data_IF_710290590567
#
_entry.id   IF_710290590567
#
_cell.length_a   1.000
_cell.length_b   1.000
_cell.length_c   1.000
_cell.angle_alpha   90.00
_cell.angle_beta   90.00
_cell.angle_gamma   90.00
#
_symmetry.space_group_name_H-M   'P 1'
#
loop_
_entity.id
_entity.type
_entity.pdbx_description
1 polymer ?
#
# COMPACT_ATOMS: atom_id res chain seq x y z
N UNK A 1 29.85 1.15 -7.32
CA UNK A 1 28.98 1.28 -6.57
C UNK A 1 28.32 0.00 -6.65
N UNK A 2 28.12 -0.82 -5.31
CA UNK A 2 27.07 -2.27 -5.27
C UNK A 2 26.22 -2.02 -5.46
N UNK A 3 25.76 -2.98 -6.72
CA UNK A 3 24.30 -3.40 -7.16
C UNK A 3 23.57 -4.01 -6.35
N UNK A 4 22.38 -3.89 -5.87
CA UNK A 4 21.66 -4.97 -5.81
C UNK A 4 21.18 -6.04 -6.51
N UNK A 5 21.21 -7.67 -5.89
CA UNK A 5 20.69 -8.55 -6.29
C UNK A 5 19.15 -9.18 -5.45
N UNK A 6 17.96 -9.18 -5.97
CA UNK A 6 16.56 -8.45 -5.49
C UNK A 6 16.40 -10.33 -5.93
N UNK A 7 15.58 -11.04 -4.62
CA UNK A 7 14.99 -11.71 -4.59
C UNK A 7 13.50 -11.27 -4.61
N UNK A 8 12.34 -11.86 -5.83
CA UNK A 8 10.98 -11.40 -5.99
C UNK A 8 10.30 -12.58 -5.11
N UNK A 9 9.39 -12.86 -3.68
CA UNK A 9 9.20 -13.40 -3.00
C UNK A 9 7.60 -13.48 -3.18
N UNK A 10 6.78 -14.87 -4.26
CA UNK A 10 5.80 -14.62 -4.81
C UNK A 10 5.40 -14.34 -6.33
N UNK A 11 5.45 -15.26 -7.07
CA UNK A 11 4.70 -14.98 -8.64
C UNK A 11 3.38 -14.66 -9.13
N UNK A 12 2.59 -13.86 -7.97
CA UNK A 12 1.23 -13.46 -8.64
C UNK A 12 1.30 -11.96 -9.25
N UNK A 13 -0.04 -12.05 -9.42
CA UNK A 13 -0.48 -10.81 -10.36
C UNK A 13 0.30 -9.57 -9.87
N UNK A 14 0.14 -9.38 -8.63
CA UNK A 14 1.21 -8.61 -7.79
C UNK A 14 2.39 -8.51 -8.40
N UNK A 15 3.48 -9.23 -8.00
CA UNK A 15 4.11 -8.87 -8.60
C UNK A 15 5.34 -8.72 -10.21
N UNK A 16 4.16 -8.94 -10.78
CA UNK A 16 4.20 -9.38 -12.24
C UNK A 16 4.32 -7.40 -12.66
N UNK A 17 3.84 -6.69 -11.80
CA UNK A 17 3.65 -5.24 -12.14
C UNK A 17 4.98 -4.71 -11.84
N UNK A 18 5.96 -5.34 -10.62
CA UNK A 18 7.26 -4.55 -10.11
C UNK A 18 8.69 -5.63 -10.70
N UNK A 19 8.64 -6.65 -11.16
CA UNK A 19 9.44 -7.57 -11.64
C UNK A 19 10.31 -6.71 -12.69
N UNK A 20 9.81 -5.96 -14.04
CA UNK A 20 10.07 -5.31 -14.91
C UNK A 20 10.39 -4.02 -14.18
N UNK A 21 10.32 -3.52 -13.09
CA UNK A 21 10.92 -2.52 -12.81
C UNK A 21 12.45 -2.64 -11.86
N UNK A 22 12.52 -3.49 -10.98
CA UNK A 22 13.54 -4.24 -10.97
C UNK A 22 14.67 -4.56 -11.51
N UNK A 23 14.13 -5.02 -12.68
CA UNK A 23 15.33 -5.62 -13.37
C UNK A 23 15.88 -4.25 -14.37
N UNK A 24 14.88 -3.51 -14.43
CA UNK A 24 15.39 -1.97 -15.29
C UNK A 24 16.57 -0.88 -14.65
N UNK A 25 16.29 -1.47 -13.17
CA UNK A 25 16.44 -0.40 -12.31
C UNK A 25 18.57 -0.42 -12.33
N UNK A 26 19.08 0.60 -12.63
CA UNK A 26 20.71 0.64 -12.92
C UNK A 26 21.40 0.39 -11.57
N UNK A 27 20.58 0.12 -10.43
CA UNK A 27 21.67 0.01 -8.83
C UNK A 27 21.25 -1.75 -8.56
N UNK A 28 20.13 -2.49 -9.77
CA UNK A 28 19.61 -3.77 -9.65
C UNK A 28 20.78 -4.50 -10.80
N UNK A 29 21.06 -5.48 -10.49
CA UNK A 29 22.36 -6.31 -11.26
C UNK A 29 21.27 -7.79 -11.87
N UNK A 30 20.46 -8.15 -10.44
CA UNK A 30 19.77 -9.78 -10.82
C UNK A 30 18.43 -9.51 -9.73
N UNK A 31 17.43 -10.09 -10.35
CA UNK A 31 16.46 -10.00 -10.42
C UNK A 31 16.33 -12.00 -10.15
N UNK A 32 16.23 -12.89 -9.20
CA UNK A 32 15.47 -13.90 -8.57
C UNK A 32 14.13 -14.42 -8.28
N UNK A 33 13.82 -15.44 -8.96
CA UNK A 33 12.12 -15.27 -8.63
C UNK A 33 12.41 -16.50 -7.13
N UNK A 34 11.43 -16.62 -6.22
CA UNK A 34 11.23 -17.56 -4.99
C UNK A 34 9.62 -17.83 -4.93
N UNK A 35 8.95 -18.63 -5.63
CA UNK A 35 7.75 -19.42 -5.38
C UNK A 35 7.77 -20.83 -5.48
N UNK A 36 6.55 -20.93 -4.64
CA UNK A 36 6.67 -22.54 -3.88
C UNK A 36 6.09 -23.22 -5.02
N UNK A 37 4.56 -22.99 -6.06
CA UNK A 37 4.09 -22.93 -6.83
C UNK A 37 4.99 -23.49 -7.99
N UNK A 38 5.32 -24.97 -8.51
CA UNK A 38 6.18 -25.68 -9.56
C UNK A 38 5.67 -24.83 -11.16
N UNK A 39 4.65 -25.14 -11.13
CA UNK A 39 4.07 -24.38 -12.88
C UNK A 39 4.28 -22.66 -12.66
N UNK A 40 3.70 -22.07 -11.90
CA UNK A 40 3.73 -20.63 -11.51
C UNK A 40 5.10 -20.13 -11.61
N UNK A 41 5.75 -20.84 -10.96
CA UNK A 41 7.13 -20.47 -10.87
C UNK A 41 8.24 -20.61 -12.32
N UNK A 42 7.72 -21.54 -13.52
CA UNK A 42 8.31 -21.72 -14.69
C UNK A 42 7.77 -20.77 -15.68
N UNK A 43 6.28 -20.41 -15.08
CA UNK A 43 5.05 -19.58 -16.18
C UNK A 43 6.20 -17.99 -16.02
N UNK A 44 5.97 -17.49 -14.48
CA UNK A 44 6.95 -16.20 -14.29
C UNK A 44 8.05 -15.98 -14.70
N UNK A 45 9.04 -16.50 -14.35
CA UNK A 45 10.44 -17.10 -14.87
C UNK A 45 10.75 -17.32 -16.46
N UNK A 46 9.53 -17.87 -16.76
CA UNK A 46 9.91 -17.62 -18.77
C UNK A 46 9.43 -16.21 -18.68
N UNK A 47 8.28 -15.83 -18.25
CA UNK A 47 7.25 -14.70 -18.71
C UNK A 47 8.65 -13.17 -18.42
N UNK A 48 9.07 -13.31 -17.27
CA UNK A 48 10.44 -12.17 -17.21
C UNK A 48 11.66 -13.10 -17.44
N UNK A 49 11.81 -13.57 -18.14
CA UNK A 49 13.21 -14.31 -18.23
C UNK A 49 13.71 -13.91 -17.19
N UNK A 50 13.58 -14.99 -15.77
CA UNK A 50 14.48 -14.80 -14.59
C UNK A 50 15.15 -16.07 -14.73
N UNK A 51 16.70 -16.19 -14.79
CA UNK A 51 17.42 -17.38 -14.90
C UNK A 51 17.51 -17.83 -13.34
N UNK A 52 17.53 -17.31 -11.98
CA UNK A 52 17.72 -18.31 -11.23
C UNK A 52 16.09 -17.81 -10.31
N UNK A 53 16.14 -19.19 -10.21
CA UNK A 53 14.32 -19.77 -9.19
C UNK A 53 14.92 -20.59 -8.17
N UNK A 54 13.97 -20.13 -6.80
CA UNK A 54 14.12 -21.36 -5.32
C UNK A 54 12.77 -21.55 -5.68
N UNK A 55 12.79 -22.91 -4.78
CA UNK A 55 11.47 -23.92 -4.28
C UNK A 55 10.93 -23.03 -3.56
N UNK A 56 11.82 -22.90 -2.09
CA UNK A 56 11.43 -21.98 -1.10
C UNK A 56 12.17 -21.25 -0.68
N UNK A 57 11.91 -20.68 0.40
CA UNK A 57 13.02 -19.60 1.24
C UNK A 57 13.92 -19.83 1.77
N UNK A 58 13.94 -21.34 2.64
CA UNK A 58 15.25 -21.85 3.01
C UNK A 58 16.16 -21.63 1.81
N UNK A 59 15.68 -22.53 0.79
CA UNK A 59 16.77 -22.32 -0.08
C UNK A 59 17.54 -20.67 -0.82
N UNK A 60 16.65 -20.17 -0.79
CA UNK A 60 16.93 -18.59 -1.26
C UNK A 60 18.19 -18.33 -0.24
N UNK A 61 17.53 -18.47 1.51
CA UNK A 61 18.28 -17.52 2.22
C UNK A 61 19.85 -18.42 2.35
N UNK A 62 20.48 -19.38 1.75
CA UNK A 62 21.37 -19.47 1.24
C UNK A 62 22.40 -19.31 0.14
N UNK A 63 21.37 -18.33 -0.43
CA UNK A 63 21.95 -17.60 -1.86
C UNK A 63 22.71 -16.23 -1.39
N UNK A 64 23.32 -15.82 -2.16
CA UNK A 64 23.94 -14.45 -1.98
C UNK A 64 23.04 -13.32 -2.81
N UNK A 65 21.98 -13.09 -2.69
CA UNK A 65 20.91 -12.27 -3.27
C UNK A 65 21.04 -10.87 -1.97
N UNK A 66 21.19 -9.64 -2.01
CA UNK A 66 20.93 -8.85 -1.01
C UNK A 66 19.95 -8.26 -0.36
N UNK A 67 18.72 -8.45 -1.35
CA UNK A 67 17.29 -7.63 -1.13
C UNK A 67 16.48 -8.84 -1.22
N UNK A 68 14.97 -8.82 -0.32
CA UNK A 68 13.98 -9.14 -1.02
C UNK A 68 12.98 -8.33 -1.12
N UNK A 69 11.81 -8.60 -2.10
CA UNK A 69 10.62 -7.83 -2.46
C UNK A 69 9.60 -9.27 -2.01
N UNK A 70 9.08 -8.36 -0.84
CA UNK A 70 7.40 -9.35 -0.35
C UNK A 70 6.23 -9.29 -1.34
N UNK A 71 5.58 -10.25 -2.23
CA UNK A 71 4.18 -10.00 -2.48
C UNK A 71 3.64 -11.53 -1.87
N UNK A 72 3.31 -11.96 -1.28
CA UNK A 72 3.08 -13.25 -0.61
C UNK A 72 1.16 -12.81 0.21
N UNK A 73 0.59 -13.76 0.30
CA UNK A 73 -0.43 -13.59 0.89
C UNK A 73 -0.22 -12.70 2.60
N UNK A 74 -0.93 -11.55 2.42
CA UNK A 74 -0.96 -10.07 3.84
C UNK A 74 -0.39 -11.04 5.02
N UNK A 75 -1.16 -11.82 5.60
CA UNK A 75 -0.41 -12.51 7.17
C UNK A 75 0.68 -13.06 7.01
N UNK A 76 1.34 -13.58 6.05
CA UNK A 76 2.93 -13.80 5.62
C UNK A 76 4.24 -12.80 5.78
N UNK A 77 3.40 -11.90 5.49
CA UNK A 77 4.87 -10.84 5.54
C UNK A 77 5.60 -10.31 6.57
N UNK A 78 4.56 -10.48 7.53
CA UNK A 78 5.60 -9.94 8.86
C UNK A 78 6.90 -11.48 9.24
N UNK A 79 6.52 -12.27 8.96
CA UNK A 79 7.33 -13.89 9.57
C UNK A 79 8.19 -13.53 8.38
N UNK A 80 7.98 -13.34 7.28
CA UNK A 80 9.20 -13.56 5.98
C UNK A 80 9.87 -12.22 5.77
N UNK A 81 9.63 -11.41 6.33
CA UNK A 81 10.47 -10.01 6.53
C UNK A 81 11.62 -10.20 7.49
N UNK A 82 11.11 -10.55 8.92
CA UNK A 82 11.86 -10.63 9.84
C UNK A 82 12.82 -11.85 9.65
N UNK A 83 12.33 -13.00 9.03
CA UNK A 83 13.60 -14.04 8.58
C UNK A 83 14.54 -13.46 7.47
N UNK A 84 14.15 -12.37 6.76
CA UNK A 84 14.79 -11.96 5.96
C UNK A 84 15.87 -10.85 6.37
N UNK A 85 15.24 -9.83 7.13
CA UNK A 85 16.16 -8.85 8.36
C UNK A 85 17.35 -10.03 8.95
N UNK A 86 17.22 -10.83 9.73
CA UNK A 86 18.05 -12.00 9.98
C UNK A 86 18.64 -12.70 8.83
N UNK A 87 18.60 -12.71 8.01
CA UNK A 87 19.70 -13.09 7.26
C UNK A 87 20.33 -12.40 6.41
N UNK A 88 20.26 -10.81 7.12
CA UNK A 88 20.76 -10.00 6.50
C UNK A 88 20.77 -9.23 5.02
N UNK A 89 19.15 -9.36 4.96
CA UNK A 89 18.76 -8.82 3.37
C UNK A 89 18.00 -7.91 3.55
N UNK A 90 18.03 -6.69 2.40
CA UNK A 90 17.06 -5.49 2.65
C UNK A 90 15.60 -6.07 2.32
N UNK A 91 14.54 -5.47 3.08
CA UNK A 91 13.27 -5.86 2.95
C UNK A 91 12.25 -4.65 1.90
N UNK A 92 11.89 -5.21 0.79
CA UNK A 92 10.55 -4.25 0.13
C UNK A 92 9.40 -5.22 0.43
N UNK A 93 8.45 -4.71 1.27
CA UNK A 93 7.14 -5.54 1.50
C UNK A 93 5.58 -4.91 0.66
N UNK A 94 4.89 -6.12 0.29
CA UNK A 94 3.56 -5.40 0.09
C UNK A 94 3.12 -4.70 1.25
N UNK A 95 1.80 -4.45 1.36
CA UNK A 95 0.93 -3.32 2.51
C UNK A 95 0.46 -4.83 3.03
N UNK A 96 0.07 -4.91 4.23
CA UNK A 96 0.31 -4.36 5.67
C UNK A 96 1.83 -5.03 5.71
N UNK A 97 2.51 -4.43 6.59
CA UNK A 97 3.42 -4.56 7.27
C UNK A 97 3.28 -5.84 8.39
N UNK A 98 2.21 -6.12 9.32
CA UNK A 98 1.86 -7.15 9.61
C UNK A 98 0.60 -6.93 10.39
N UNK A 99 0.12 -7.86 11.07
CA UNK A 99 -1.23 -7.95 11.63
C UNK A 99 -1.32 -7.56 12.99
N UNK A 100 -0.62 -7.76 13.75
CA UNK A 100 -0.82 -7.28 15.36
C UNK A 100 0.79 -6.22 15.94
N UNK A 101 0.04 -5.84 16.84
CA UNK A 101 1.26 -4.81 17.02
C UNK A 101 2.73 -5.07 18.00
N UNK A 102 2.46 -6.82 18.61
CA UNK A 102 3.64 -7.33 18.42
C UNK A 102 4.42 -7.43 17.14
N UNK A 103 3.67 -8.19 15.59
CA UNK A 103 4.57 -8.05 14.76
C UNK A 103 5.30 -6.44 14.08
N UNK A 104 4.77 -5.73 14.50
CA UNK A 104 4.98 -4.50 13.82
C UNK A 104 6.22 -4.24 15.28
N UNK A 105 6.10 -4.16 16.56
CA UNK A 105 7.51 -4.37 17.13
C UNK A 105 8.64 -4.89 16.84
N UNK A 106 8.41 -6.10 16.19
CA UNK A 106 9.37 -7.15 16.02
C UNK A 106 9.91 -6.79 14.88
N UNK A 107 9.26 -6.12 13.95
CA UNK A 107 9.59 -5.72 12.61
C UNK A 107 11.13 -4.31 13.01
N UNK A 108 9.68 -3.58 13.53
CA UNK A 108 10.71 -1.53 14.01
C UNK A 108 12.03 -2.28 14.79
N UNK A 109 12.02 -3.56 15.89
CA UNK A 109 13.31 -3.51 16.72
C UNK A 109 14.39 -4.30 15.84
N UNK A 110 13.88 -5.12 14.32
CA UNK A 110 15.13 -5.71 13.67
C UNK A 110 15.25 -5.31 12.78
N UNK A 111 14.57 -4.20 11.91
CA UNK A 111 15.19 -3.02 11.28
C UNK A 111 15.71 -2.10 12.02
N UNK A 112 15.77 -1.65 12.93
CA UNK A 112 16.48 -1.19 13.90
C UNK A 112 17.84 -1.39 13.95
N UNK A 113 18.17 -2.86 15.17
CA UNK A 113 18.98 -3.72 15.24
C UNK A 113 20.05 -3.54 13.63
N UNK A 114 19.62 -4.47 13.14
CA UNK A 114 20.43 -4.79 11.47
C UNK A 114 20.44 -4.07 10.75
N UNK A 115 19.98 -2.56 10.62
CA UNK A 115 20.41 -1.15 10.20
C UNK A 115 20.19 -1.13 8.41
N UNK A 116 19.03 -2.66 8.53
CA UNK A 116 18.92 -2.53 6.69
C UNK A 116 17.54 -1.84 6.28
N UNK A 117 17.74 -1.99 5.29
CA UNK A 117 16.26 -0.67 4.57
C UNK A 117 15.32 -2.01 4.45
N UNK A 118 14.10 -1.30 5.40
CA UNK A 118 12.61 -2.20 5.28
C UNK A 118 11.69 -0.80 5.24
N UNK A 119 11.34 -1.31 3.56
CA UNK A 119 10.03 -0.53 2.77
C UNK A 119 9.07 -1.34 2.81
N UNK A 120 7.55 -0.70 3.19
CA UNK A 120 6.52 -0.95 2.92
C UNK A 120 5.90 -0.52 1.84
N UNK A 121 5.86 -1.31 0.80
CA UNK A 121 5.17 -0.63 -0.51
C UNK A 121 3.69 -0.14 0.19
N UNK A 122 3.31 1.19 0.32
CA UNK A 122 2.09 1.65 0.40
C UNK A 122 2.43 2.67 -1.06
N UNK A 123 1.35 2.45 -1.35
CA UNK A 123 0.81 2.89 -2.64
C UNK A 123 0.16 3.91 -2.88
N UNK A 124 -0.49 4.64 -1.51
CA UNK A 124 -1.38 5.65 -1.51
C UNK A 124 -0.53 7.00 -0.67
N UNK A 125 0.63 7.37 -0.43
CA UNK A 125 1.92 7.86 -0.71
C UNK A 125 1.96 8.64 -1.93
N UNK A 126 2.09 7.93 -2.85
CA UNK A 126 2.90 8.36 -3.66
C UNK A 126 1.19 8.98 -4.83
N UNK A 127 0.11 8.32 -4.40
CA UNK A 127 -1.05 8.77 -5.33
C UNK A 127 -1.09 10.50 -5.21
N UNK A 128 -1.42 10.41 -6.79
CA UNK A 128 -1.39 12.12 -7.02
C UNK A 128 -2.26 13.38 -6.16
N UNK A 129 -3.34 12.68 -5.43
CA UNK A 129 -4.09 13.58 -4.66
C UNK A 129 -3.80 13.65 -3.02
N UNK A 130 -2.65 13.01 -2.77
CA UNK A 130 -2.21 12.59 -1.32
C UNK A 130 -0.39 13.72 -1.72
N UNK A 131 0.37 13.52 -3.00
CA UNK A 131 1.20 14.08 -3.36
C UNK A 131 0.47 16.04 -3.20
N UNK A 132 -0.39 16.25 -4.25
CA UNK A 132 -1.17 17.12 -4.22
C UNK A 132 -1.24 18.07 -2.82
N UNK A 133 -2.08 17.35 -1.96
CA UNK A 133 -2.27 17.48 -0.56
C UNK A 133 -0.76 17.71 -0.05
N UNK A 134 -0.21 17.03 -0.22
CA UNK A 134 1.43 17.07 0.74
C UNK A 134 1.84 17.96 0.50
N UNK A 135 2.29 18.53 -1.10
CA UNK A 135 2.66 19.99 -1.56
C UNK A 135 1.88 20.77 -0.92
N UNK A 136 1.00 21.38 -0.70
CA UNK A 136 -0.59 22.35 0.11
C UNK A 136 0.16 22.70 0.98
N UNK A 137 0.27 21.11 1.58
CA UNK A 137 0.27 21.26 3.35
C UNK A 137 1.71 21.85 3.61
N UNK A 138 2.94 21.44 2.88
CA UNK A 138 4.03 21.77 3.22
C UNK A 138 4.60 23.17 2.87
N UNK A 139 3.39 23.76 2.20
CA UNK A 139 3.73 25.27 1.51
C UNK A 139 3.14 26.55 2.48
N UNK A 140 2.34 25.46 3.15
CA UNK A 140 1.73 26.16 4.33
C UNK A 140 0.04 26.62 4.16
N UNK A 141 -0.88 26.05 2.40
CA UNK A 141 -1.50 26.69 1.93
C UNK A 141 -2.78 26.06 2.95
N UNK A 142 -2.51 24.68 3.26
CA UNK A 142 -3.50 23.81 4.38
C UNK A 142 -3.56 25.05 5.72
N UNK A 143 -2.75 25.63 5.60
CA UNK A 143 -2.84 25.98 7.80
C UNK A 143 -2.50 24.74 8.40
N UNK A 144 -2.85 24.79 9.56
CA UNK A 144 -3.16 23.66 10.18
C UNK A 144 -4.49 22.16 10.09
N UNK A 145 -3.88 21.22 10.12
CA UNK A 145 -4.61 20.28 9.93
C UNK A 145 -5.75 20.38 11.19
N UNK A 146 -6.91 19.97 10.45
CA UNK A 146 -8.32 19.75 11.47
C UNK A 146 -9.00 18.72 11.52
N UNK A 147 -9.41 18.10 9.95
CA UNK A 147 -10.05 17.14 9.78
C UNK A 147 -9.36 16.24 8.32
N UNK A 148 -9.32 15.01 8.24
CA UNK A 148 -9.00 14.39 7.06
C UNK A 148 -10.01 13.14 7.31
N UNK A 149 -10.06 12.47 5.68
CA UNK A 149 -10.85 11.18 5.19
C UNK A 149 -9.95 10.11 4.31
N UNK A 150 -10.36 9.19 4.53
CA UNK A 150 -9.28 8.36 3.69
C UNK A 150 -10.23 7.16 3.75
N UNK A 151 -10.85 6.51 2.99
CA UNK A 151 -11.53 5.61 2.23
C UNK A 151 -10.68 4.40 1.47
N UNK A 152 -11.29 3.48 1.77
CA UNK A 152 -10.85 2.32 0.55
C UNK A 152 -12.45 1.37 0.82
N UNK A 153 -13.16 1.59 -0.51
CA UNK A 153 -13.73 1.34 -0.86
C UNK A 153 -13.88 0.11 -2.11
N UNK A 154 -13.88 -1.40 -2.12
CA UNK A 154 -13.50 -2.48 -2.96
C UNK A 154 -14.36 -3.27 -2.63
N UNK A 155 -15.69 -3.44 -3.10
CA UNK A 155 -16.95 -4.08 -3.15
C UNK A 155 -16.51 -5.41 -3.57
N UNK A 156 -16.66 -6.63 -2.82
CA UNK A 156 -16.16 -7.98 -3.05
C UNK A 156 -17.29 -8.77 -4.13
N UNK A 157 -18.37 -7.89 -4.64
CA UNK A 157 -19.29 -8.06 -5.87
C UNK A 157 -18.16 -8.06 -7.09
N UNK A 158 -17.25 -7.25 -7.33
CA UNK A 158 -15.92 -6.87 -8.08
C UNK A 158 -15.61 -7.91 -8.42
N UNK A 159 -15.57 -9.28 -8.87
CA UNK A 159 -14.41 -10.00 -9.31
C UNK A 159 -13.71 -10.55 -8.02
N UNK A 160 -13.67 -10.11 -6.52
CA UNK A 160 -13.03 -10.45 -6.07
C UNK A 160 -13.37 -12.27 -5.61
N UNK A 161 -14.08 -13.28 -5.59
CA UNK A 161 -13.92 -14.21 -6.12
C UNK A 161 -12.97 -15.13 -6.51
N UNK A 162 -12.88 -14.68 -7.76
CA UNK A 162 -12.24 -15.31 -8.77
C UNK A 162 -10.62 -15.34 -8.04
N UNK A 163 -9.97 -13.70 -7.76
CA UNK A 163 -9.07 -13.60 -7.41
C UNK A 163 -8.91 -14.18 -6.10
N UNK A 164 -9.47 -14.42 -5.42
CA UNK A 164 -9.19 -15.08 -4.25
C UNK A 164 -9.10 -16.73 -4.02
N UNK A 165 -9.86 -17.00 -5.17
CA UNK A 165 -9.95 -19.00 -5.60
C UNK A 165 -8.92 -18.92 -6.56
N UNK A 166 -7.89 -18.08 -7.33
CA UNK A 166 -7.01 -18.34 -8.28
C UNK A 166 -5.70 -18.38 -6.66
N UNK A 167 -5.50 -17.65 -5.65
CA UNK A 167 -4.79 -17.74 -4.65
C UNK A 167 -4.95 -18.95 -3.55
N UNK A 168 -5.89 -18.96 -3.41
CA UNK A 168 -6.81 -19.96 -2.15
C UNK A 168 -7.16 -21.48 -2.39
N UNK A 169 -7.06 -21.41 -3.68
CA UNK A 169 -7.56 -22.63 -4.57
C UNK A 169 -8.93 -23.33 -3.32
N UNK A 170 -9.27 -24.27 -3.27
CA UNK A 170 -11.09 -25.07 -2.84
C UNK A 170 -10.90 -24.46 -1.47
N UNK A 171 -10.65 -23.78 -0.71
CA UNK A 171 -10.07 -23.41 0.16
C UNK A 171 -10.43 -21.99 0.43
N UNK A 172 -10.20 -21.06 -0.46
CA UNK A 172 -10.37 -19.48 -0.51
C UNK A 172 -11.49 -18.46 0.39
N UNK A 173 -12.31 -18.82 0.45
CA UNK A 173 -13.46 -18.06 1.65
C UNK A 173 -12.44 -18.33 2.46
N UNK A 174 -12.04 -19.26 3.40
CA UNK A 174 -11.54 -19.19 4.71
C UNK A 174 -10.51 -17.98 4.50
N UNK A 175 -10.17 -17.66 3.40
CA UNK A 175 -8.94 -16.54 3.77
C UNK A 175 -9.93 -15.11 2.98
N UNK A 176 -11.24 -15.12 2.23
CA UNK A 176 -12.03 -14.07 1.87
C UNK A 176 -12.25 -12.49 3.37
N UNK A 177 -12.63 -13.08 3.90
CA UNK A 177 -13.30 -12.08 5.44
C UNK A 177 -12.02 -11.88 6.08
N UNK A 178 -11.14 -11.65 5.26
CA UNK A 178 -10.21 -10.53 6.01
C UNK A 178 -10.49 -9.26 7.07
N UNK A 179 -9.90 -9.06 8.35
CA UNK A 179 -10.95 -7.84 8.57
C UNK A 179 -10.01 -6.85 7.55
N UNK A 180 -11.46 -5.45 7.75
CA UNK A 180 -11.05 -4.84 6.75
C UNK A 180 -10.28 -3.67 7.25
N UNK A 181 -10.18 -3.16 8.60
CA UNK A 181 -9.38 -2.36 9.28
C UNK A 181 -7.47 -2.68 9.31
N UNK A 182 -7.73 -4.33 9.50
CA UNK A 182 -6.19 -4.73 9.37
C UNK A 182 -5.45 -4.15 7.98
N UNK A 183 -6.32 -3.87 6.86
CA UNK A 183 -6.01 -3.46 5.20
C UNK A 183 -5.84 -1.94 5.24
N UNK A 184 -5.83 -1.00 6.40
CA UNK A 184 -6.13 0.30 6.26
C UNK A 184 -5.31 1.29 5.85
N UNK A 185 -3.83 0.65 5.73
CA UNK A 185 -3.00 1.35 4.97
C UNK A 185 -2.48 2.54 4.09
N UNK A 186 -3.59 1.89 3.21
CA UNK A 186 -4.02 2.97 2.50
C UNK A 186 -4.94 4.51 2.46
N UNK A 187 -5.54 3.98 2.91
CA UNK A 187 -6.34 5.40 3.95
C UNK A 187 -6.01 6.19 4.87
N UNK A 188 -5.20 5.47 5.54
CA UNK A 188 -4.25 5.69 6.89
C UNK A 188 -3.01 6.38 6.39
N UNK A 189 -2.62 6.50 5.59
CA UNK A 189 -1.31 6.84 4.63
C UNK A 189 -2.16 8.37 3.83
N UNK A 190 -2.83 7.97 2.97
CA UNK A 190 -4.08 9.05 2.54
C UNK A 190 -3.42 10.34 3.55
N UNK A 191 -4.03 10.20 4.85
CA UNK A 191 -4.12 11.56 5.38
C UNK A 191 -2.60 11.56 6.20
N UNK A 192 -2.12 10.76 7.17
CA UNK A 192 -1.33 10.86 7.99
C UNK A 192 0.59 11.19 7.20
N UNK A 193 0.59 10.96 6.58
CA UNK A 193 1.67 10.71 5.09
C UNK A 193 1.40 12.77 5.08
N UNK A 194 0.37 13.59 4.76
CA UNK A 194 0.53 14.43 4.38
C UNK A 194 1.04 15.50 5.89
N UNK A 195 0.72 15.63 7.20
CA UNK A 195 0.79 16.00 8.10
C UNK A 195 1.96 15.66 8.94
N UNK A 196 1.96 14.26 8.72
CA UNK A 196 3.28 13.72 9.56
C UNK A 196 3.12 13.53 10.97
N UNK A 197 1.70 13.46 11.47
CA UNK A 197 1.37 13.05 12.31
C UNK A 197 1.32 11.75 12.83
N UNK A 198 0.74 11.38 14.33
CA UNK A 198 0.65 9.92 14.12
C UNK A 198 -1.10 10.24 15.17
N UNK A 199 -1.58 8.49 15.11
CA UNK A 199 -2.72 8.30 15.67
C UNK A 199 -2.41 8.51 16.82
N UNK A 200 -3.27 8.89 18.01
CA UNK A 200 -3.00 8.39 19.50
C UNK A 200 -4.08 7.88 20.07
N UNK A 201 -5.84 7.48 19.09
CA UNK A 201 -6.73 6.98 20.12
C UNK A 201 -7.60 6.56 18.92
N UNK A 202 -8.96 5.60 19.00
CA UNK A 202 -9.20 5.50 18.04
C UNK A 202 -11.13 4.73 18.50
N UNK A 203 -11.82 5.27 18.04
CA UNK A 203 -13.15 4.29 18.25
C UNK A 203 -13.53 3.82 17.00
N UNK A 204 -13.89 2.30 16.60
CA UNK A 204 -14.20 2.36 15.49
C UNK A 204 -15.54 0.93 15.52
N UNK A 205 -16.47 1.31 14.28
CA UNK A 205 -17.47 0.52 14.53
C UNK A 205 -17.25 -0.44 13.19
N UNK A 206 -17.36 -1.65 13.10
CA UNK A 206 -18.29 -2.57 12.22
C UNK A 206 -19.49 -2.77 12.17
N UNK A 207 -19.48 -3.18 10.29
CA UNK A 207 -21.13 -3.93 10.28
C UNK A 207 -20.42 -4.96 9.91
N UNK A 208 -21.84 -5.85 10.72
CA UNK A 208 -22.09 -6.90 10.23
C UNK A 208 -22.77 -7.77 9.11
N UNK A 209 -21.62 -8.66 8.30
CA UNK A 209 -22.26 -8.92 6.88
C UNK A 209 -23.79 -9.71 6.75
N UNK A 210 -24.65 -9.52 5.78
CA UNK A 210 -25.73 -10.15 5.94
C UNK A 210 -26.03 -10.56 4.32
N UNK A 211 -25.29 -10.84 3.46
CA UNK A 211 -25.46 -11.59 2.05
C UNK A 211 -25.29 -12.95 2.00
N UNK A 212 -24.44 -13.90 3.44
CA UNK A 212 -25.13 -14.95 3.67
C UNK A 212 -23.96 -15.89 2.31
N UNK A 213 -23.49 -15.36 1.57
CA UNK A 213 -22.45 -16.23 0.78
C UNK A 213 -21.43 -17.11 1.12
N UNK A 214 -21.08 -17.16 2.35
CA UNK A 214 -20.01 -17.63 3.26
C UNK A 214 -19.04 -16.68 2.99
N UNK A 215 -18.67 -15.48 2.56
CA UNK A 215 -17.29 -14.65 2.63
C UNK A 215 -17.21 -15.14 4.33
N UNK A 216 -18.03 -14.27 5.16
CA UNK A 216 -18.15 -13.89 5.94
C UNK A 216 -18.42 -14.24 7.29
N UNK A 217 -18.76 -15.95 6.99
CA UNK A 217 -18.84 -16.98 8.25
C UNK A 217 -17.83 -17.00 9.06
N UNK A 218 -17.84 -16.74 10.28
CA UNK A 218 -16.83 -16.72 10.83
C UNK A 218 -16.14 -18.25 11.76
N UNK A 219 -17.19 -19.54 11.10
CA UNK A 219 -16.72 -21.16 11.10
C UNK A 219 -15.93 -21.09 10.38
N UNK A 220 -15.99 -20.55 8.64
CA UNK A 220 -15.40 -20.63 8.15
C UNK A 220 -13.54 -20.10 7.89
N UNK A 221 -14.00 -18.69 8.26
CA UNK A 221 -12.92 -17.23 8.47
C UNK A 221 -11.82 -17.31 9.18
N UNK A 222 -10.76 -17.64 8.45
CA UNK A 222 -9.34 -17.43 9.17
C UNK A 222 -9.45 -16.59 10.76
N UNK A 223 -9.80 -15.58 10.30
CA UNK A 223 -9.55 -14.45 12.04
C UNK A 223 -11.27 -14.75 12.21
N UNK A 224 -12.28 -15.23 12.18
CA UNK A 224 -13.64 -15.18 12.83
C UNK A 224 -14.44 -14.34 12.40
N UNK A 225 -14.03 -13.46 11.28
CA UNK A 225 -14.26 -12.51 10.79
C UNK A 225 -16.07 -12.45 10.74
N UNK A 226 -17.33 -11.45 10.79
CA UNK A 226 -18.08 -11.42 10.16
C UNK A 226 -18.23 -9.90 9.95
N UNK A 227 -17.61 -9.15 9.83
CA UNK A 227 -17.77 -7.72 9.77
C UNK A 227 -17.34 -7.94 8.40
N UNK A 228 -18.09 -7.15 7.23
CA UNK A 228 -17.40 -6.55 6.09
C UNK A 228 -17.82 -5.00 6.12
N UNK A 229 -17.19 -4.62 7.07
CA UNK A 229 -17.31 -3.37 6.51
C UNK A 229 -16.91 -2.48 7.94
N UNK A 230 -15.96 -1.93 8.08
CA UNK A 230 -15.55 -0.91 9.49
C UNK A 230 -15.29 0.48 8.90
N UNK A 231 -15.36 1.51 10.61
CA UNK A 231 -14.94 3.05 10.21
C UNK A 231 -14.67 3.35 11.54
N UNK A 232 -13.65 4.05 11.76
CA UNK A 232 -12.81 4.72 12.54
C UNK A 232 -12.64 5.96 12.52
N UNK A 233 -12.97 6.32 13.57
CA UNK A 233 -12.58 8.08 13.97
C UNK A 233 -11.24 7.73 15.08
N UNK A 234 -10.63 8.42 14.39
CA UNK A 234 -8.91 8.62 15.13
C UNK A 234 -8.57 10.00 15.89
N UNK A 235 -7.80 10.27 16.70
CA UNK A 235 -7.47 11.58 17.43
C UNK A 235 -5.99 11.52 17.04
N UNK A 236 -5.79 12.75 16.54
CA UNK A 236 -4.33 12.62 15.93
C UNK A 236 -3.62 13.41 16.93
N UNK A 237 -1.84 13.29 16.57
CA UNK A 237 -1.25 14.00 17.81
C UNK A 237 -1.08 15.50 17.11
N UNK A 238 -1.10 16.21 16.42
CA UNK A 238 -1.36 17.49 16.07
C UNK A 238 -2.80 18.41 16.63
N UNK A 239 -3.88 17.41 17.08
CA UNK A 239 -5.52 17.56 17.88
C UNK A 239 -6.08 17.92 16.49
N UNK A 240 -5.74 17.41 15.30
CA UNK A 240 -6.84 16.79 14.46
C UNK A 240 -7.79 15.80 14.68
N UNK A 241 -8.60 15.40 13.70
CA UNK A 241 -9.02 14.20 13.63
C UNK A 241 -9.36 13.36 11.93
N UNK A 242 -9.51 12.10 12.17
CA UNK A 242 -9.07 11.62 10.94
C UNK A 242 -10.42 10.59 10.87
N UNK A 243 -11.02 10.61 10.07
CA UNK A 243 -12.00 8.77 9.65
C UNK A 243 -11.58 8.19 8.96
N UNK A 244 -12.10 7.02 8.95
CA UNK A 244 -11.06 6.12 8.00
C UNK A 244 -12.71 5.17 7.52
N UNK A 245 -12.60 4.46 6.54
CA UNK A 245 -13.38 4.00 6.11
C UNK A 245 -13.06 2.74 5.20
N UNK A 246 -13.26 1.41 5.75
CA UNK A 246 -12.62 0.37 4.76
C UNK A 246 -14.08 -0.32 5.00
N UNK A 247 -14.28 -0.81 3.44
CA UNK A 247 -15.41 -1.44 3.08
C UNK A 247 -15.77 -2.00 2.05
N UNK A 248 -16.02 -3.42 1.75
CA UNK A 248 -16.04 -4.51 1.22
C UNK A 248 -17.54 -4.80 1.11
N UNK A 249 -18.56 -4.39 1.42
CA UNK A 249 -19.58 -4.28 0.69
C UNK A 249 -20.41 -2.88 1.13
N UNK A 250 -20.01 -2.25 -0.55
CA UNK A 250 -20.54 -0.83 -0.38
C UNK A 250 -21.00 -0.68 -2.09
N UNK A 251 -22.20 -0.07 -2.05
CA UNK A 251 -22.68 0.11 -3.60
C UNK A 251 -21.37 1.55 -4.26
N UNK A 252 -20.63 0.78 -5.15
CA UNK A 252 -19.70 1.63 -6.18
C UNK A 252 -19.86 0.93 -7.33
N UNK A 253 -19.38 1.78 -8.56
CA UNK A 253 -19.03 1.36 -9.75
C UNK A 253 -17.46 0.44 -9.87
N UNK A 254 -17.77 -0.70 -10.49
CA UNK A 254 -16.57 -1.22 -10.61
C UNK A 254 -15.20 -0.89 -11.08
N UNK A 255 -15.30 0.72 -11.74
CA UNK A 255 -14.06 0.79 -12.44
C UNK A 255 -13.86 2.42 -11.77
N UNK A 256 -14.53 2.95 -10.21
CA UNK A 256 -14.23 3.41 -10.06
C UNK A 256 -13.27 3.88 -8.77
N UNK A 257 -11.92 4.80 -8.64
CA UNK A 257 -10.87 4.91 -7.90
C UNK A 257 -11.79 4.34 -6.34
N UNK A 258 -10.59 3.38 -6.00
CA UNK A 258 -10.98 2.53 -4.43
C UNK A 258 -10.26 2.91 -3.36
N UNK A 259 -9.71 4.10 -3.50
CA UNK A 259 -9.23 4.65 -2.30
C UNK A 259 -9.65 6.02 -2.94
N UNK A 260 -10.37 6.72 -1.38
CA UNK A 260 -10.32 7.89 -1.76
C UNK A 260 -9.91 8.93 -0.72
N UNK A 261 -9.93 10.36 -0.68
CA UNK A 261 -9.57 11.16 0.27
C UNK A 261 -9.99 12.67 0.24
N UNK A 262 -10.61 13.13 1.37
CA UNK A 262 -10.39 14.60 1.49
C UNK A 262 -9.60 15.26 3.23
N UNK A 263 -8.91 16.48 2.98
CA UNK A 263 -8.31 17.00 4.02
C UNK A 263 -8.58 18.28 4.19
N UNK A 264 -9.08 18.86 5.22
CA UNK A 264 -9.07 20.43 5.62
C UNK A 264 -8.19 20.56 6.91
N UNK A 265 -7.87 22.01 6.24
CA UNK A 265 -7.07 22.58 7.24
C UNK A 265 -7.31 24.43 7.83
N UNK A 266 -6.67 25.14 8.42
CA UNK A 266 -7.41 26.01 8.69
C UNK A 266 -7.56 27.33 7.88
N UNK A 267 -7.03 26.95 6.72
CA UNK A 267 -6.81 28.19 5.80
C UNK A 267 -7.25 27.63 4.19
N UNK A 268 -6.99 26.19 4.18
CA UNK A 268 -7.53 25.18 2.75
C UNK A 268 -7.83 24.15 2.97
N UNK A 269 -8.48 23.43 1.84
CA UNK A 269 -9.16 21.83 2.28
C UNK A 269 -8.76 21.55 0.69
N UNK A 270 -8.92 19.97 0.58
CA UNK A 270 -8.36 19.50 -0.74
C UNK A 270 -9.97 18.67 -0.59
N UNK A 271 -10.62 17.88 -1.74
CA UNK A 271 -11.85 16.90 -1.52
C UNK A 271 -11.65 16.35 -2.72
N UNK A 272 -11.60 15.19 -2.77
CA UNK A 272 -11.97 14.47 -3.32
C UNK A 272 -13.03 13.48 -3.54
N UNK A 273 -13.63 13.25 -5.24
CA UNK A 273 -15.14 12.49 -5.54
C UNK A 273 -15.01 12.10 -6.58
N UNK A 274 -15.93 11.19 -6.96
CA UNK A 274 -16.12 9.85 -8.30
C UNK A 274 -15.75 11.46 -9.14
N UNK A 275 -14.46 10.77 -10.10
CA UNK A 275 -14.09 11.99 -11.13
C UNK A 275 -14.21 13.34 -10.83
N UNK A 276 -14.13 13.61 -9.63
CA UNK A 276 -14.09 15.14 -9.46
C UNK A 276 -12.91 15.38 -7.92
N UNK A 277 -12.01 16.59 -8.41
CA UNK A 277 -11.49 17.18 -7.36
C UNK A 277 -11.48 18.64 -6.93
N UNK A 278 -11.10 18.81 -6.04
CA UNK A 278 -11.19 20.85 -5.80
C UNK A 278 -9.84 21.17 -4.29
N UNK A 279 -9.61 22.28 -4.88
CA UNK A 279 -8.67 22.87 -3.93
C UNK A 279 -9.58 24.29 -3.44
N UNK A 280 -9.76 24.64 -2.24
CA UNK A 280 -10.11 25.77 -1.40
C UNK A 280 -9.21 26.09 -1.04
N UNK A 281 -9.21 27.59 -0.79
CA UNK A 281 -8.79 28.41 0.67
C UNK A 281 -9.87 29.32 0.91
N UNK A 282 -9.84 29.96 2.27
CA UNK A 282 -10.63 31.33 2.71
C UNK A 282 -11.25 32.37 1.60
N UNK A 283 -10.50 32.71 0.28
CA UNK A 283 -10.78 33.18 -0.82
C UNK A 283 -11.02 32.72 -1.97
N UNK A 284 -10.31 31.67 -2.33
CA UNK A 284 -10.59 30.91 -3.23
C UNK A 284 -11.01 29.46 -3.69
N UNK A 285 -11.24 28.98 -4.81
CA UNK A 285 -11.66 27.61 -5.08
C UNK A 285 -10.85 27.30 -6.64
N UNK A 286 -10.65 26.49 -6.64
CA UNK A 286 -10.15 25.27 -7.89
C UNK A 286 -10.03 24.09 -8.16
N UNK A 287 -10.90 23.92 -9.39
CA UNK A 287 -11.21 22.37 -9.56
C UNK A 287 -9.81 22.05 -9.79
N UNK A 288 -8.99 20.92 -9.33
CA UNK A 288 -7.70 20.27 -9.61
C UNK A 288 -7.87 18.77 -10.48
N UNK A 289 -9.09 17.87 -10.58
CA UNK A 289 -8.75 16.80 -11.22
C UNK A 289 -8.27 16.64 -12.43
N UNK A 290 -7.95 17.85 -13.41
CA UNK A 290 -6.83 17.35 -14.11
C UNK A 290 -5.49 17.46 -13.65
N UNK A 291 -5.26 17.71 -12.55
CA UNK A 291 -3.76 18.01 -12.06
C UNK A 291 -3.58 16.49 -11.02
N UNK A 292 -4.61 15.83 -11.00
CA UNK A 292 -4.29 15.03 -9.66
C UNK A 292 -4.54 13.37 -11.04
N UNK A 293 -5.38 13.22 -12.10
CA UNK A 293 -5.32 12.90 -12.86
C UNK A 293 -4.29 12.07 -13.47
N UNK A 294 -4.08 10.43 -13.81
CA UNK A 294 -3.03 9.99 -14.10
C UNK A 294 -3.15 9.90 -15.70
N UNK A 295 -2.36 9.73 -16.29
CA UNK A 295 -2.25 9.27 -17.73
C UNK A 295 -0.99 8.22 -18.23
N UNK A 296 -1.87 7.27 -18.48
CA UNK A 296 -0.62 5.82 -18.90
C UNK A 296 0.32 6.68 -20.00
N UNK A 297 1.63 6.80 -19.77
CA UNK A 297 2.48 6.80 -20.61
C UNK A 297 2.91 5.94 -21.54
N UNK A 298 2.30 4.64 -21.32
CA UNK A 298 2.74 3.32 -22.42
C UNK A 298 2.22 3.82 -23.80
N UNK A 299 2.70 4.65 -24.51
CA UNK A 299 2.88 4.64 -25.99
C UNK A 299 1.81 4.97 -26.66
N UNK A 300 0.91 5.31 -26.24
CA UNK A 300 -0.44 5.84 -27.02
C UNK A 300 -0.39 7.46 -26.96
N UNK A 301 -0.35 8.48 -27.98
CA UNK A 301 -0.74 9.61 -27.86
C UNK A 301 -2.19 9.69 -27.66
N UNK A 302 -2.76 8.95 -27.84
CA UNK A 302 -4.42 8.58 -27.28
C UNK A 302 -4.73 8.90 -25.90
N UNK A 303 -3.77 8.41 -24.99
CA UNK A 303 -3.66 8.34 -23.73
C UNK A 303 -3.84 10.05 -23.18
N UNK A 304 -3.47 10.61 -24.39
CA UNK A 304 -3.60 12.47 -23.85
C UNK A 304 -5.18 13.00 -23.68
N UNK A 305 -5.83 12.35 -24.69
CA UNK A 305 -7.03 12.45 -25.13
C UNK A 305 -8.14 12.34 -24.11
N UNK A 306 -8.75 13.11 -24.04
CA UNK A 306 -9.99 13.36 -22.09
C UNK A 306 -10.81 11.45 -22.57
N UNK A 307 -11.14 11.32 -23.50
CA UNK A 307 -11.51 10.11 -23.73
C UNK A 307 -11.15 8.70 -23.48
N UNK A 308 -9.91 8.54 -23.44
CA UNK A 308 -9.03 7.02 -23.09
C UNK A 308 -9.36 6.87 -21.96
N UNK A 309 -9.62 5.08 -22.33
CA UNK A 309 -9.50 4.41 -21.09
C UNK A 309 -8.67 3.22 -21.70
N UNK A 310 -7.78 3.01 -20.57
CA UNK A 310 -6.71 1.94 -21.04
C UNK A 310 -6.98 1.01 -20.81
N UNK A 311 -6.89 -0.37 -21.53
CA UNK A 311 -7.13 -1.64 -21.61
C UNK A 311 -6.55 -2.27 -20.44
N UNK A 312 -6.01 -2.09 -19.88
CA UNK A 312 -4.57 -2.61 -18.38
C UNK A 312 -5.35 -1.62 -17.56
N UNK A 313 -6.73 -1.98 -16.72
CA UNK A 313 -7.11 -1.59 -15.38
C UNK A 313 -6.01 -0.70 -14.77
N UNK A 314 -4.52 -1.66 -14.51
CA UNK A 314 -3.52 -1.56 -13.36
C UNK A 314 -2.55 -0.40 -13.76
N UNK A 315 -2.76 0.08 -15.15
CA UNK A 315 -1.16 1.30 -15.41
C UNK A 315 -1.90 2.23 -15.31
N UNK A 316 -1.52 3.14 -14.33
CA UNK A 316 -1.94 5.09 -13.74
C UNK A 316 -1.27 5.00 -14.64
N UNK A 317 -0.23 5.74 -14.78
CA UNK A 317 0.96 6.44 -15.83
C UNK A 317 1.43 7.72 -14.74
N UNK A 318 1.47 8.67 -14.85
CA UNK A 318 1.52 9.95 -14.25
C UNK A 318 1.23 11.03 -13.95
N UNK A 319 0.67 11.85 -13.01
CA UNK A 319 -0.19 12.74 -12.34
C UNK A 319 0.67 14.31 -13.26
N UNK A 320 0.25 15.51 -13.26
CA UNK A 320 0.85 15.95 -13.42
C UNK A 320 1.94 17.02 -11.96
N UNK A 321 1.09 16.46 -10.82
CA UNK A 321 1.56 16.85 -9.76
C UNK A 321 2.68 15.98 -9.43
N UNK A 322 3.03 15.16 -9.68
CA UNK A 322 4.47 13.77 -9.53
C UNK A 322 5.73 14.63 -10.62
N UNK A 323 6.40 14.85 -9.64
CA UNK A 323 8.25 15.12 -9.79
C UNK A 323 8.72 13.51 -10.13
N UNK A 324 8.96 13.53 -11.64
CA UNK A 324 9.72 12.47 -12.11
C UNK A 324 11.15 12.69 -12.49
N UNK A 325 11.87 13.64 -12.01
CA UNK A 325 13.17 14.27 -12.15
C UNK A 325 14.05 13.35 -12.06
N UNK A 326 13.93 12.77 -10.87
CA UNK A 326 14.69 11.72 -9.84
C UNK A 326 14.85 10.46 -10.00
N UNK A 327 13.68 10.19 -11.28
CA UNK A 327 13.26 8.28 -11.36
C UNK A 327 14.48 8.28 -12.63
N UNK A 328 14.45 6.37 -12.54
CA UNK A 328 15.59 6.04 -13.71
C UNK A 328 15.13 6.63 -15.23
N UNK A 329 15.73 6.87 -16.23
CA UNK A 329 15.43 7.07 -17.56
C UNK A 329 15.08 5.41 -17.77
N UNK A 330 15.64 4.77 -17.20
CA UNK A 330 15.35 3.17 -17.70
C UNK A 330 14.06 2.96 -17.49
N UNK A 331 13.02 3.83 -16.47
CA UNK A 331 11.69 3.21 -16.50
C UNK A 331 11.12 3.79 -17.54
N UNK A 332 11.20 4.96 -18.44
CA UNK A 332 10.68 5.24 -19.52
C UNK A 332 10.22 4.21 -20.68
N UNK A 333 8.68 3.72 -20.76
CA UNK A 333 8.13 3.29 -21.37
C UNK A 333 7.74 1.71 -20.47
N UNK A 334 7.93 2.18 -19.05
CA UNK A 334 7.55 0.49 -18.43
C UNK A 334 5.99 1.84 -17.80
N UNK A 335 5.09 0.64 -17.44
CA UNK A 335 3.96 1.02 -17.02
C UNK A 335 4.19 1.36 -15.44
N UNK A 336 3.46 2.29 -14.88
CA UNK A 336 3.25 2.59 -13.39
C UNK A 336 2.16 2.66 -12.91
N UNK A 337 2.07 1.95 -12.28
CA UNK A 337 0.57 1.06 -11.70
C UNK A 337 0.27 2.21 -10.12
N UNK A 338 -1.37 1.63 -10.19
CA UNK A 338 -2.23 1.92 -8.93
C UNK A 338 -1.65 3.53 -8.92
N UNK A 339 -2.25 4.34 -9.34
CA UNK A 339 -1.97 5.90 -9.97
C UNK A 339 -0.87 6.50 -9.76
N UNK A 340 0.15 5.61 -10.51
CA UNK A 340 1.44 6.44 -10.49
C UNK A 340 2.55 6.32 -9.72
N UNK A 341 2.00 5.06 -8.81
CA UNK A 341 3.39 4.83 -7.68
C UNK A 341 4.16 3.73 -7.41
N UNK A 342 4.11 2.94 -8.51
CA UNK A 342 5.29 1.67 -8.41
C UNK A 342 6.41 2.29 -8.73
N UNK A 343 6.82 2.86 -10.02
CA UNK A 343 7.96 3.48 -10.55
C UNK A 343 9.21 4.25 -9.14
N UNK A 344 7.94 5.39 -8.37
CA UNK A 344 8.50 5.87 -7.08
C UNK A 344 8.72 4.84 -6.05
N UNK A 345 8.11 3.77 -5.50
CA UNK A 345 8.38 2.85 -4.66
C UNK A 345 9.86 1.96 -4.79
N UNK A 346 10.08 1.61 -6.36
CA UNK A 346 11.10 0.92 -6.41
C UNK A 346 12.37 1.25 -6.40
N UNK A 347 11.93 2.98 -7.10
CA UNK A 347 13.30 3.44 -6.74
C UNK A 347 13.77 4.05 -5.36
N UNK A 348 12.83 4.60 -4.55
CA UNK A 348 12.98 4.54 -3.43
C UNK A 348 13.16 4.00 -2.14
N UNK A 349 13.00 2.65 -2.35
CA UNK A 349 13.62 1.25 -1.91
C UNK A 349 15.05 1.03 -2.47
N UNK A 350 15.16 0.69 -3.52
CA UNK A 350 16.99 0.52 -4.05
C UNK A 350 17.58 1.75 -4.02
N UNK A 351 17.23 3.03 -3.63
CA UNK A 351 18.32 4.12 -3.50
C UNK A 351 18.61 3.84 -2.06
N UNK A 352 17.72 3.42 -1.00
CA UNK A 352 17.42 2.86 -0.05
C UNK A 352 18.76 2.28 0.27
N UNK A 353 18.31 1.49 0.12
CA UNK A 353 19.39 -0.10 0.02
C UNK A 353 20.80 -0.15 -0.56
N UNK A 354 20.88 0.98 -1.40
CA UNK A 354 22.32 1.10 -2.07
C UNK A 354 22.87 2.53 -1.25
N UNK A 355 22.38 2.91 -0.21
CA UNK A 355 22.65 3.56 0.52
C UNK A 355 22.76 5.55 -0.24
N UNK A 356 22.16 5.75 -1.19
CA UNK A 356 22.15 6.92 -2.29
C UNK A 356 21.08 7.71 -1.12
N UNK A 357 19.83 7.49 -1.12
CA UNK A 357 19.03 8.38 -0.68
C UNK A 357 17.93 7.33 0.63
N UNK A 358 17.53 7.95 1.31
CA UNK A 358 16.73 7.62 2.29
C UNK A 358 15.45 7.09 2.11
N UNK A 359 14.53 5.89 1.86
CA UNK A 359 13.26 5.98 1.36
C UNK A 359 12.34 7.14 2.42
N UNK A 360 11.34 7.21 1.72
CA UNK A 360 9.93 7.92 2.64
C UNK A 360 9.28 7.22 3.33
N UNK A 361 9.48 5.59 3.10
CA UNK A 361 8.41 4.81 3.61
C UNK A 361 9.49 3.58 4.60
N UNK A 362 9.91 4.43 5.05
CA UNK A 362 10.53 3.35 6.28
C UNK A 362 9.90 2.38 7.11
N UNK A 363 10.49 1.40 7.77
CA UNK A 363 9.81 0.80 9.00
C UNK A 363 8.90 1.54 10.12
N UNK A 364 9.59 2.99 10.36
CA UNK A 364 8.84 3.60 11.08
C UNK A 364 7.19 4.11 10.61
N UNK A 365 7.58 4.48 9.57
CA UNK A 365 6.08 5.14 8.82
C UNK A 365 5.68 3.96 8.16
N UNK A 366 5.62 2.73 7.93
CA UNK A 366 5.36 1.74 7.84
C UNK A 366 4.01 1.27 9.57
N UNK A 367 4.75 1.32 10.56
CA UNK A 367 4.33 1.15 11.69
C UNK A 367 3.42 2.11 11.55
N UNK A 368 3.30 3.43 11.72
CA UNK A 368 2.97 4.72 11.58
C UNK A 368 1.45 4.16 10.68
N UNK A 369 1.27 4.10 9.64
CA UNK A 369 0.10 3.53 8.77
C UNK A 369 -0.35 2.45 9.21
N UNK A 370 0.19 1.39 9.61
CA UNK A 370 -0.64 -0.03 9.87
C UNK A 370 -0.80 0.22 11.74
N UNK A 371 -0.13 0.00 12.59
CA UNK A 371 -0.90 0.13 13.64
C UNK A 371 -2.58 0.65 13.94
N UNK A 372 -2.48 2.04 13.40
CA UNK A 372 -3.69 2.22 13.81
C UNK A 372 -5.08 1.52 13.51
N UNK A 373 -4.66 0.64 12.24
CA UNK A 373 -5.99 -0.10 11.75
C UNK A 373 -5.89 -2.06 12.69
N UNK A 374 -4.79 -2.02 13.42
CA UNK A 374 -4.55 -3.32 14.05
C UNK A 374 -5.73 -2.87 15.30
N UNK A 375 -5.43 -1.45 15.62
CA UNK A 375 -6.07 -0.77 17.13
C UNK A 375 -7.82 -0.48 16.85
N UNK A 376 -8.08 -0.26 15.42
CA UNK A 376 -9.08 0.38 14.73
C UNK A 376 -10.00 -1.18 15.31
N UNK A 377 -8.86 -2.38 14.51
CA UNK A 377 -10.26 -3.27 14.23
C UNK A 377 -10.28 -3.96 15.97
N UNK A 378 -9.51 -3.86 16.85
CA UNK A 378 -9.90 -4.09 18.10
C UNK A 378 -10.84 -2.98 18.87
N UNK A 379 -11.02 -2.12 18.53
CA UNK A 379 -12.19 -1.37 18.90
C UNK A 379 -13.60 -2.03 18.39
N UNK A 380 -13.63 -2.24 17.11
CA UNK A 380 -14.17 -3.22 16.57
C UNK A 380 -15.03 -4.14 16.99
N UNK A 381 -13.66 -5.32 17.37
CA UNK A 381 -14.19 -6.22 18.61
C UNK A 381 -14.94 -5.87 19.86
N UNK A 382 -14.50 -4.71 20.44
CA UNK A 382 -15.03 -4.40 21.48
C UNK A 382 -16.16 -3.65 21.39
N UNK A 383 -17.22 -2.98 20.19
CA UNK A 383 -18.21 -2.86 20.16
C UNK A 383 -17.88 -1.10 20.23
N UNK A 384 -16.70 -0.75 19.46
CA UNK A 384 -16.50 0.58 19.39
C UNK A 384 -16.35 1.22 20.58
N UNK A 385 -15.66 0.63 21.20
CA UNK A 385 -14.59 1.31 23.12
C UNK A 385 -13.61 1.86 22.29
N UNK A 386 -13.66 3.24 22.74
CA UNK A 386 -12.24 3.83 22.58
C UNK A 386 -10.80 3.70 23.04
N UNK A 387 -10.15 3.00 22.63
CA UNK A 387 -8.81 2.58 22.56
C UNK A 387 -7.62 3.73 21.83
N UNK A 388 -6.23 3.57 23.28
CA UNK A 388 -5.24 4.00 23.05
C UNK A 388 -4.55 3.48 21.57
N UNK A 389 -4.00 4.39 21.30
CA UNK A 389 -2.70 3.89 20.36
C UNK A 389 -1.67 4.07 20.81
N UNK A 390 -0.60 3.35 21.44
CA UNK A 390 0.82 3.38 21.45
C UNK A 390 1.32 4.29 20.54
N UNK A 391 2.31 5.09 20.56
CA UNK A 391 3.39 5.56 19.95
C UNK A 391 4.48 4.80 19.30
N UNK A 392 4.37 4.86 17.87
CA UNK A 392 5.18 3.53 17.41
C UNK A 392 6.93 4.42 17.33
N UNK A 393 6.87 5.56 17.78
CA UNK A 393 7.99 6.04 17.73
C UNK A 393 8.56 6.11 19.18
N UNK A 394 8.07 5.20 20.00
CA UNK A 394 8.74 4.84 21.07
C UNK A 394 9.11 3.73 21.36
N UNK A 395 9.19 2.78 20.45
CA UNK A 395 9.30 1.25 20.02
C UNK A 395 10.77 1.56 19.54
N UNK A 396 11.65 2.64 19.26
CA UNK A 396 13.49 2.57 19.19
C UNK A 396 14.25 2.54 20.18
#
# INVERSE_FOLDING_TARGET
MKKLRVGVIGGGQFSSSFIPLFQAHPFVEEVALVELDAERRRRVAAEFSIAKTFASLSEFWHSDFDAVAIFTPRWTHAQIALEALANGRHVYTAVPMGLTAQEIEDLVAAASATQLTYFMAETSYYYPAVVFARQKFNSGELGRFVYGEGEYLHDMSHGFSDAYAANGGDNWKATASFPPMLYSTHSVSAVLSITGAHARSVTCFGLEDTVNDGIFDPSVSLWKNSQSNQIALFETSDGGVMRIAELRRVGTAPLEPTVRMSIFGTEGSFEQQVGYASWATKTNFEIVTKKISTFSDVEDPRSLEPDFVSENLWDGGFASVHDRSQLPKEFEGLSNGHGGSHQFMVDDFVMDAVGQRKAPMNVHDAARFTAPGVWAHESALAGGVKLQIPNSDSIA
#
